data_IF_949636143000
#
_entry.id   IF_949636143000
#
_cell.length_a   1.000
_cell.length_b   1.000
_cell.length_c   1.000
_cell.angle_alpha   90.00
_cell.angle_beta   90.00
_cell.angle_gamma   90.00
#
_symmetry.space_group_name_H-M   'P 1'
#
loop_
_entity.id
_entity.type
_entity.pdbx_description
1 polymer ?
#
# COMPACT_ATOMS: atom_id res chain seq x y z
N UNK A 1 -67.81 9.61 43.43
CA UNK A 1 -66.98 8.85 43.58
C UNK A 1 -66.03 8.49 41.95
N UNK A 2 -65.05 8.79 42.17
CA UNK A 2 -64.11 9.29 40.69
C UNK A 2 -62.79 9.22 40.31
N UNK A 3 -62.09 9.36 41.71
CA UNK A 3 -60.88 10.13 41.71
C UNK A 3 -59.82 8.65 41.69
N UNK A 4 -60.02 7.89 42.83
CA UNK A 4 -59.38 6.52 43.06
C UNK A 4 -59.20 5.71 41.91
N UNK A 5 -60.27 5.71 40.79
CA UNK A 5 -59.72 4.83 39.53
C UNK A 5 -58.50 5.72 38.61
N UNK A 6 -58.45 6.74 38.90
CA UNK A 6 -57.01 6.94 38.12
C UNK A 6 -56.30 7.07 39.23
N UNK A 7 -56.05 7.22 39.99
CA UNK A 7 -54.82 7.18 41.01
C UNK A 7 -54.31 5.68 40.64
N UNK A 8 -55.28 4.90 40.45
CA UNK A 8 -54.79 3.14 40.12
C UNK A 8 -53.90 2.98 39.14
N UNK A 9 -54.21 3.53 37.94
CA UNK A 9 -53.63 3.20 36.73
C UNK A 9 -52.47 4.16 36.22
N UNK A 10 -52.13 5.07 36.92
CA UNK A 10 -50.96 5.47 36.88
C UNK A 10 -50.14 5.24 38.11
N UNK A 11 -50.21 4.57 38.88
CA UNK A 11 -49.50 3.27 40.28
C UNK A 11 -49.05 2.50 38.86
N UNK A 12 -50.21 1.71 37.95
CA UNK A 12 -49.86 0.35 37.33
C UNK A 12 -48.79 0.65 36.03
N UNK A 13 -49.09 2.19 35.10
CA UNK A 13 -48.39 2.67 34.26
C UNK A 13 -47.06 2.54 35.14
N UNK A 14 -46.64 3.58 36.30
CA UNK A 14 -45.29 3.72 36.98
C UNK A 14 -44.52 2.33 37.02
N UNK A 15 -45.29 0.96 37.69
CA UNK A 15 -44.99 0.13 37.83
C UNK A 15 -44.37 -0.84 36.77
N UNK A 16 -45.29 -0.60 35.87
CA UNK A 16 -44.70 -1.39 34.28
C UNK A 16 -43.30 -0.52 33.39
N UNK A 17 -43.28 0.81 33.71
CA UNK A 17 -41.70 1.27 33.45
C UNK A 17 -40.91 1.01 33.79
N UNK A 18 -41.21 0.40 35.18
CA UNK A 18 -39.64 0.28 36.39
C UNK A 18 -39.51 -0.98 36.03
N UNK A 19 -40.73 -1.78 35.77
CA UNK A 19 -40.06 -3.42 35.01
C UNK A 19 -39.43 -3.35 33.41
N UNK A 20 -40.21 -2.71 32.68
CA UNK A 20 -39.62 -2.10 31.39
C UNK A 20 -38.25 -1.99 31.40
N UNK A 21 -37.48 -0.65 31.97
CA UNK A 21 -36.75 0.09 32.43
C UNK A 21 -35.49 -1.51 32.87
N UNK A 22 -36.30 -2.21 34.27
CA UNK A 22 -35.59 -3.31 34.63
C UNK A 22 -35.01 -4.45 33.75
N UNK A 23 -35.85 -4.97 32.77
CA UNK A 23 -36.01 -5.62 31.70
C UNK A 23 -34.86 -4.81 30.84
N UNK A 24 -34.78 -3.95 30.25
CA UNK A 24 -33.56 -3.22 29.56
C UNK A 24 -32.13 -3.10 29.82
N UNK A 25 -31.97 -2.50 31.42
CA UNK A 25 -31.20 -2.69 32.27
C UNK A 25 -30.52 -4.43 32.09
N UNK A 26 -31.62 -5.58 32.67
CA UNK A 26 -30.64 -6.27 33.28
C UNK A 26 -30.33 -6.96 31.83
N UNK A 27 -30.89 -6.84 30.76
CA UNK A 27 -30.79 -7.30 29.36
C UNK A 27 -28.97 -6.54 29.09
N UNK A 28 -28.97 -5.28 29.17
CA UNK A 28 -27.90 -4.33 28.23
C UNK A 28 -26.74 -4.96 29.65
N UNK A 29 -26.49 -5.17 30.64
CA UNK A 29 -25.71 -5.75 31.53
C UNK A 29 -25.41 -7.34 31.80
N UNK A 30 -26.23 -8.30 30.87
CA UNK A 30 -26.38 -9.56 30.21
C UNK A 30 -25.55 -9.42 29.52
N UNK A 31 -24.86 -8.55 28.88
CA UNK A 31 -24.14 -9.03 27.75
C UNK A 31 -22.83 -9.86 28.44
N UNK A 32 -22.60 -11.40 28.25
CA UNK A 32 -21.36 -12.11 28.80
C UNK A 32 -20.43 -11.60 27.95
N UNK A 33 -19.62 -10.71 28.31
CA UNK A 33 -18.16 -10.48 28.02
C UNK A 33 -17.86 -11.70 28.59
N UNK A 34 -17.79 -12.62 27.27
CA UNK A 34 -16.95 -13.61 26.68
C UNK A 34 -15.38 -12.97 27.26
N UNK A 35 -14.34 -13.52 28.14
CA UNK A 35 -13.55 -13.48 27.90
C UNK A 35 -13.08 -14.12 26.85
N UNK A 36 -13.52 -13.82 25.82
CA UNK A 36 -12.59 -14.35 24.37
C UNK A 36 -11.09 -13.95 25.07
N UNK A 37 -10.10 -14.91 25.25
CA UNK A 37 -8.49 -15.07 25.42
C UNK A 37 -8.21 -13.64 23.92
N UNK A 38 -7.89 -12.90 24.89
CA UNK A 38 -6.77 -11.93 23.53
C UNK A 38 -6.63 -12.84 22.55
N UNK A 39 -7.77 -12.90 21.23
CA UNK A 39 -6.72 -13.75 20.43
C UNK A 39 -5.39 -13.47 20.38
N UNK A 40 -4.53 -14.16 20.66
CA UNK A 40 -2.66 -14.36 20.37
C UNK A 40 -2.55 -13.87 19.09
N UNK A 41 -1.79 -12.31 19.29
CA UNK A 41 -2.11 -11.40 17.38
C UNK A 41 -1.55 -12.53 16.05
N UNK A 42 -2.58 -13.06 15.59
CA UNK A 42 -2.15 -13.92 14.58
C UNK A 42 -1.20 -13.85 14.65
N UNK A 43 -0.13 -15.06 15.05
CA UNK A 43 1.11 -15.03 14.86
C UNK A 43 0.49 -16.25 13.17
N UNK A 44 1.20 -15.58 11.96
CA UNK A 44 0.93 -15.53 10.77
C UNK A 44 2.05 -17.03 10.85
N UNK A 45 1.01 -18.22 10.70
CA UNK A 45 1.93 -19.69 10.48
C UNK A 45 2.25 -19.61 8.97
N UNK A 46 4.06 -19.40 9.01
CA UNK A 46 4.20 -20.02 8.10
C UNK A 46 4.21 -20.63 7.08
N UNK A 47 3.46 -20.95 5.89
CA UNK A 47 3.13 -22.26 5.41
C UNK A 47 3.41 -21.94 3.80
N UNK A 48 4.81 -21.17 4.23
CA UNK A 48 5.44 -21.91 3.14
C UNK A 48 6.82 -21.98 3.81
N UNK A 49 7.55 -22.86 2.83
CA UNK A 49 9.57 -23.27 3.22
C UNK A 49 10.67 -22.26 3.24
N UNK A 50 10.00 -21.33 4.12
CA UNK A 50 11.15 -20.50 4.08
C UNK A 50 12.53 -20.38 5.15
N UNK A 51 12.68 -21.35 4.76
CA UNK A 51 14.14 -22.33 4.87
C UNK A 51 15.03 -21.98 4.29
N UNK A 52 15.18 -21.64 2.85
CA UNK A 52 15.73 -20.51 2.33
C UNK A 52 15.86 -19.98 2.32
N UNK A 53 15.02 -18.86 2.79
CA UNK A 53 14.89 -17.19 2.55
C UNK A 53 15.52 -16.54 3.77
N UNK A 54 15.53 -15.84 4.11
CA UNK A 54 16.56 -14.27 4.75
C UNK A 54 15.48 -14.01 5.73
N UNK A 55 14.55 -13.96 5.50
CA UNK A 55 13.49 -13.26 6.37
C UNK A 55 13.41 -14.24 8.03
N UNK A 56 13.48 -15.43 7.99
CA UNK A 56 13.76 -15.89 9.12
C UNK A 56 14.85 -15.35 10.06
N UNK A 57 15.85 -14.83 9.45
CA UNK A 57 17.01 -14.06 10.10
C UNK A 57 16.05 -12.70 10.79
N UNK A 58 15.68 -12.23 9.73
CA UNK A 58 15.05 -10.93 9.97
C UNK A 58 13.55 -10.96 11.17
N UNK A 59 12.92 -11.87 11.37
CA UNK A 59 12.30 -12.34 12.34
C UNK A 59 12.80 -12.53 13.74
N UNK A 60 13.60 -12.73 13.85
CA UNK A 60 14.54 -13.42 14.78
C UNK A 60 15.20 -12.48 15.15
N UNK A 61 15.71 -11.53 14.69
CA UNK A 61 16.90 -10.25 14.91
C UNK A 61 15.95 -9.23 15.02
N UNK A 62 14.43 -9.05 14.98
CA UNK A 62 13.50 -7.90 14.63
C UNK A 62 13.70 -6.56 15.68
N UNK A 63 14.75 -7.09 17.24
CA UNK A 63 14.69 -6.06 18.17
C UNK A 63 15.74 -5.28 17.95
N UNK A 64 16.84 -6.02 17.24
CA UNK A 64 18.16 -5.49 16.86
C UNK A 64 18.34 -4.50 15.31
N UNK A 65 17.53 -5.20 14.83
CA UNK A 65 16.93 -4.56 13.25
C UNK A 65 16.60 -3.25 13.12
N UNK A 66 15.06 -3.19 14.25
CA UNK A 66 14.38 -2.01 14.01
C UNK A 66 15.01 -0.92 14.30
N UNK A 67 15.70 -0.16 15.24
CA UNK A 67 16.55 0.70 16.17
C UNK A 67 17.41 0.92 14.81
N UNK A 68 18.08 -0.08 14.06
CA UNK A 68 18.76 0.21 12.60
C UNK A 68 17.84 0.50 11.61
N UNK A 69 17.32 0.26 11.45
CA UNK A 69 16.31 0.46 10.19
C UNK A 69 15.90 1.64 10.48
N UNK A 70 15.28 2.55 11.86
CA UNK A 70 14.80 3.54 12.27
C UNK A 70 15.90 4.71 11.99
N UNK A 71 16.87 4.73 12.38
CA UNK A 71 18.15 5.39 12.40
C UNK A 71 18.48 5.62 11.52
N UNK A 72 18.55 4.42 10.33
CA UNK A 72 19.00 4.69 9.17
C UNK A 72 17.79 5.85 7.93
N UNK A 73 16.67 5.49 8.34
CA UNK A 73 14.80 6.29 7.78
C UNK A 73 15.65 7.83 8.52
N UNK A 74 16.02 7.92 9.46
CA UNK A 74 16.05 9.49 10.20
C UNK A 74 17.34 9.90 9.23
N UNK A 75 18.59 9.26 8.99
CA UNK A 75 19.63 9.22 8.49
C UNK A 75 19.23 10.38 7.21
N UNK A 76 18.59 9.39 6.23
CA UNK A 76 18.76 9.58 5.06
C UNK A 76 17.20 10.69 4.82
N UNK A 77 16.52 11.21 6.03
CA UNK A 77 15.52 11.98 5.87
C UNK A 77 16.11 13.26 6.02
N UNK A 78 17.49 13.71 7.04
CA UNK A 78 18.21 14.61 7.53
C UNK A 78 19.54 14.85 6.56
N UNK A 79 19.54 13.75 5.62
CA UNK A 79 20.77 14.23 4.66
C UNK A 79 20.44 14.98 3.38
N UNK A 80 21.41 15.43 3.23
CA UNK A 80 21.62 16.31 1.95
C UNK A 80 22.83 16.11 1.34
N UNK A 81 22.77 16.10 -0.47
CA UNK A 81 23.67 16.17 -0.85
C UNK A 81 24.39 15.20 -1.03
N UNK A 82 25.62 14.96 -1.15
CA UNK A 82 26.47 13.25 -1.82
C UNK A 82 26.41 12.59 -0.44
N UNK A 83 26.53 12.80 1.09
CA UNK A 83 26.10 11.96 1.72
C UNK A 83 24.81 10.99 2.25
N UNK A 84 24.05 11.68 1.00
CA UNK A 84 23.03 10.92 0.87
C UNK A 84 23.12 9.69 0.67
N UNK A 85 24.24 9.67 -0.69
CA UNK A 85 24.37 8.05 -1.27
C UNK A 85 24.87 6.94 -0.45
N UNK A 86 25.59 7.00 1.00
CA UNK A 86 25.97 6.17 1.70
C UNK A 86 24.77 5.02 2.25
N UNK A 87 23.71 5.87 2.05
CA UNK A 87 22.11 5.60 3.03
C UNK A 87 21.34 4.87 1.61
N UNK A 88 21.32 5.22 0.67
CA UNK A 88 20.10 5.01 -0.17
C UNK A 88 20.89 3.82 -1.22
N UNK A 89 19.97 2.75 -1.60
CA UNK A 89 20.12 1.79 -2.61
C UNK A 89 20.85 2.12 -3.86
N UNK A 90 21.86 1.94 -4.16
CA UNK A 90 22.74 1.79 -5.60
C UNK A 90 23.53 3.71 -5.53
N UNK A 91 23.49 3.71 -4.52
CA UNK A 91 24.90 4.82 -3.92
C UNK A 91 24.60 6.46 -5.20
N UNK A 92 25.88 6.60 -5.13
CA UNK A 92 25.88 7.83 -5.96
C UNK A 92 25.72 7.61 -7.69
N UNK A 93 25.31 6.61 -8.31
CA UNK A 93 24.12 6.33 -9.19
C UNK A 93 23.19 6.40 -9.14
N UNK A 94 22.89 6.67 -8.25
CA UNK A 94 21.26 6.93 -7.80
C UNK A 94 20.77 8.60 -7.45
N UNK A 95 21.47 8.84 -7.15
CA UNK A 95 21.57 10.42 -6.53
C UNK A 95 21.01 11.26 -7.53
N UNK A 96 21.99 11.46 -8.99
CA UNK A 96 21.30 12.09 -10.19
C UNK A 96 19.84 11.84 -10.30
N UNK A 97 19.04 10.50 -10.46
CA UNK A 97 17.96 10.37 -10.55
C UNK A 97 16.82 11.14 -9.40
N UNK A 98 17.46 10.82 -8.40
CA UNK A 98 16.65 11.27 -7.05
C UNK A 98 16.51 13.05 -7.65
N UNK A 99 17.71 13.61 -7.66
CA UNK A 99 17.45 14.88 -7.86
C UNK A 99 16.48 15.02 -9.32
N UNK A 100 16.50 14.59 -10.27
CA UNK A 100 15.63 15.17 -10.73
C UNK A 100 14.03 14.86 -10.52
N UNK A 101 14.08 13.25 -9.71
CA UNK A 101 12.79 13.22 -8.87
C UNK A 101 12.06 13.91 -8.37
N UNK A 102 12.83 14.27 -7.34
CA UNK A 102 12.74 15.76 -6.38
C UNK A 102 12.10 16.92 -6.86
N UNK A 103 12.80 16.72 -8.01
CA UNK A 103 12.35 18.33 -9.06
C UNK A 103 10.67 18.44 -9.64
N UNK A 104 10.63 17.39 -10.08
CA UNK A 104 9.01 16.76 -10.14
C UNK A 104 8.15 17.00 -8.82
N UNK A 105 8.35 17.63 -8.08
CA UNK A 105 7.90 17.89 -6.70
C UNK A 105 6.97 16.64 -6.35
N UNK A 106 7.10 15.52 -6.40
CA UNK A 106 6.37 14.04 -6.41
C UNK A 106 5.69 14.45 -5.01
N UNK A 107 4.55 13.92 -4.53
CA UNK A 107 3.61 14.11 -3.25
C UNK A 107 4.43 13.42 -2.33
N UNK A 108 5.26 13.96 -1.14
CA UNK A 108 5.94 12.79 -0.51
C UNK A 108 5.40 12.10 0.61
N UNK A 109 6.27 11.27 0.54
CA UNK A 109 5.56 10.14 1.37
C UNK A 109 6.82 10.11 2.69
N UNK A 110 6.21 10.63 3.87
CA UNK A 110 7.21 10.87 5.05
C UNK A 110 6.61 9.88 5.92
N UNK A 111 7.32 9.67 7.17
CA UNK A 111 6.89 9.07 8.11
C UNK A 111 6.42 9.70 9.50
N UNK A 112 5.23 9.88 10.00
CA UNK A 112 4.39 10.43 11.46
C UNK A 112 3.61 9.62 11.47
N UNK A 113 2.84 9.69 12.90
CA UNK A 113 4.00 10.10 14.13
C UNK A 113 4.67 8.48 14.30
N UNK A 114 5.91 8.49 14.76
CA UNK A 114 7.13 7.22 15.01
C UNK A 114 6.29 5.78 15.59
N UNK A 115 5.38 6.26 16.71
CA UNK A 115 4.24 5.22 17.14
C UNK A 115 3.25 4.33 16.79
N UNK A 116 3.30 4.92 15.21
CA UNK A 116 2.53 3.80 14.52
C UNK A 116 3.20 2.95 12.99
N UNK A 117 4.82 2.86 13.03
CA UNK A 117 5.71 2.12 12.57
C UNK A 117 5.32 0.53 12.48
N UNK A 118 4.92 0.25 11.53
CA UNK A 118 4.76 -1.66 11.35
C UNK A 118 6.48 -1.74 10.71
N UNK A 119 7.12 -2.69 11.13
CA UNK A 119 8.29 -3.22 10.35
C UNK A 119 8.09 -4.61 9.59
N UNK A 120 7.80 -5.10 8.77
CA UNK A 120 7.41 -5.99 7.81
C UNK A 120 8.58 -6.88 7.12
N UNK A 121 8.94 -7.84 6.74
CA UNK A 121 9.91 -8.59 6.12
C UNK A 121 9.03 -9.22 5.01
N UNK A 122 9.63 -9.59 4.15
CA UNK A 122 9.30 -9.84 2.41
C UNK A 122 10.48 -10.29 1.70
N UNK A 123 9.91 -11.34 0.86
CA UNK A 123 10.97 -11.58 -0.51
C UNK A 123 10.37 -11.60 -1.80
N UNK A 124 11.00 -11.13 -2.37
CA UNK A 124 10.72 -10.88 -3.87
C UNK A 124 11.71 -11.45 -4.79
N UNK A 125 11.73 -12.56 -5.80
CA UNK A 125 12.72 -13.14 -6.70
C UNK A 125 14.05 -14.02 -6.16
N UNK A 126 14.14 -14.41 -4.70
CA UNK A 126 14.84 -15.14 -3.51
C UNK A 126 15.55 -13.74 -3.16
N UNK A 127 15.15 -12.36 -2.96
CA UNK A 127 15.81 -11.46 -2.40
C UNK A 127 15.08 -10.94 -1.22
N UNK A 128 15.41 -10.96 0.00
CA UNK A 128 14.86 -10.80 1.05
C UNK A 128 14.80 -9.11 1.30
N UNK A 129 13.91 -8.20 1.46
CA UNK A 129 13.24 -6.94 2.01
C UNK A 129 13.06 -6.53 2.98
N UNK A 130 13.01 -5.45 3.72
CA UNK A 130 11.94 -5.03 4.92
C UNK A 130 11.08 -3.69 4.38
N UNK A 131 9.85 -3.64 4.96
CA UNK A 131 9.04 -2.60 4.47
C UNK A 131 8.84 -2.30 6.04
N UNK A 132 8.79 -1.00 6.05
CA UNK A 132 8.46 0.11 6.88
C UNK A 132 7.25 0.95 6.88
N UNK A 133 5.90 0.25 7.65
CA UNK A 133 4.60 0.85 7.07
C UNK A 133 4.28 2.19 8.13
N UNK A 134 3.94 2.83 8.26
CA UNK A 134 3.51 3.94 9.06
C UNK A 134 2.51 5.22 8.58
N UNK A 135 1.87 6.06 9.13
CA UNK A 135 1.84 7.24 8.48
C UNK A 135 2.52 8.35 8.36
N UNK A 136 1.73 8.97 7.38
CA UNK A 136 2.58 10.71 6.81
C UNK A 136 1.94 11.74 7.77
N UNK A 137 2.51 13.07 7.97
CA UNK A 137 2.09 13.73 8.17
C UNK A 137 0.39 14.38 8.45
N UNK A 138 -0.28 14.05 7.45
CA UNK A 138 -1.31 14.20 6.73
C UNK A 138 -2.38 12.84 7.01
N UNK A 139 -1.76 11.63 8.17
CA UNK A 139 -2.02 10.95 8.12
C UNK A 139 -2.62 9.98 6.82
N UNK A 140 -2.11 10.02 5.98
CA UNK A 140 -1.85 9.03 5.25
C UNK A 140 -0.49 7.98 4.83
N UNK A 141 -0.99 6.53 4.61
CA UNK A 141 0.03 5.30 4.50
C UNK A 141 0.90 5.64 4.41
N UNK A 142 2.15 5.64 4.81
CA UNK A 142 3.59 6.04 4.37
C UNK A 142 4.29 4.26 4.49
N UNK A 143 5.13 4.13 3.39
CA UNK A 143 5.80 2.95 3.46
C UNK A 143 6.98 3.11 2.89
N UNK A 144 8.01 2.68 3.41
CA UNK A 144 9.52 2.73 3.35
C UNK A 144 10.46 1.60 2.80
N UNK A 145 10.86 0.80 2.27
CA UNK A 145 11.37 -0.38 1.83
C UNK A 145 12.77 -0.17 1.86
N UNK A 146 13.81 -1.54 2.51
CA UNK A 146 15.31 -1.27 2.76
C UNK A 146 15.22 -2.25 2.18
N UNK A 147 16.78 -2.50 1.77
CA UNK A 147 17.72 -3.90 1.82
C UNK A 147 18.86 -4.07 2.24
N UNK A 148 19.30 -5.01 2.29
CA UNK A 148 20.71 -5.14 2.73
C UNK A 148 21.59 -5.30 1.34
N UNK A 149 22.71 -4.32 1.20
CA UNK A 149 23.80 -4.55 0.65
C UNK A 149 25.36 -4.20 1.13
N UNK A 150 25.87 -5.89 1.07
CA UNK A 150 26.57 -5.94 1.58
C UNK A 150 26.62 -6.18 3.64
N UNK A 151 27.11 -5.48 4.42
CA UNK A 151 26.88 -5.62 5.79
C UNK A 151 25.97 -4.80 6.30
N UNK A 152 25.54 -3.50 5.48
CA UNK A 152 24.62 -2.65 5.89
C UNK A 152 22.43 -2.21 5.16
N UNK A 153 22.06 -2.01 5.49
CA UNK A 153 20.92 -1.85 5.00
C UNK A 153 20.79 -0.66 4.72
N UNK A 154 20.03 -0.45 3.14
CA UNK A 154 19.88 0.66 2.16
C UNK A 154 18.80 0.69 2.34
N UNK A 155 18.27 2.33 2.00
CA UNK A 155 16.57 2.82 1.66
C UNK A 155 16.53 2.69 0.29
N UNK A 156 15.83 2.03 -0.16
CA UNK A 156 15.56 1.76 -1.66
C UNK A 156 14.57 3.35 -1.64
N UNK A 157 14.87 4.24 -1.91
CA UNK A 157 14.29 5.69 -2.02
C UNK A 157 12.81 5.57 -3.74
N UNK A 158 13.90 4.51 -4.76
CA UNK A 158 12.95 4.37 -5.89
C UNK A 158 11.40 3.65 -5.52
N UNK A 159 11.97 2.54 -4.68
CA UNK A 159 10.52 1.96 -4.42
C UNK A 159 9.52 2.76 -3.39
N UNK A 160 10.37 3.57 -2.63
CA UNK A 160 9.39 3.98 -1.16
C UNK A 160 8.84 5.42 -1.52
N UNK A 161 9.49 5.82 -2.79
CA UNK A 161 8.91 7.65 -3.20
C UNK A 161 8.43 7.37 -4.24
N UNK A 162 8.32 6.01 -4.87
CA UNK A 162 7.49 5.53 -5.99
C UNK A 162 7.64 6.09 -7.58
N UNK A 163 9.35 5.90 -7.62
CA UNK A 163 10.11 6.76 -8.64
C UNK A 163 9.36 6.11 -9.90
N UNK A 164 8.81 6.81 -10.81
CA UNK A 164 8.28 6.48 -11.97
C UNK A 164 9.11 7.12 -13.45
N UNK A 165 8.72 6.41 -14.84
CA UNK A 165 9.43 7.25 -15.43
C UNK A 165 8.61 8.11 -15.95
N UNK A 166 7.04 8.06 -15.97
CA UNK A 166 5.78 8.93 -15.89
C UNK A 166 4.88 8.85 -14.86
N UNK A 167 4.57 9.81 -14.46
CA UNK A 167 3.26 9.75 -13.44
C UNK A 167 2.39 10.08 -14.16
N UNK A 168 1.13 9.70 -13.46
CA UNK A 168 -0.18 9.84 -13.83
C UNK A 168 -0.78 11.14 -14.38
N UNK A 169 -0.34 12.22 -13.45
CA UNK A 169 -0.47 13.67 -13.93
C UNK A 169 0.23 14.14 -15.23
N UNK A 170 1.61 12.95 -15.42
CA UNK A 170 2.46 13.43 -16.98
C UNK A 170 1.85 12.85 -17.97
N UNK A 171 0.63 12.33 -17.92
CA UNK A 171 0.13 11.29 -19.18
C UNK A 171 0.24 11.61 -20.61
N UNK A 172 -0.07 13.13 -20.93
CA UNK A 172 0.08 13.98 -22.03
C UNK A 172 1.84 13.61 -22.40
N UNK A 173 2.46 13.96 -21.76
CA UNK A 173 3.89 14.09 -22.08
C UNK A 173 4.54 12.14 -23.20
N UNK A 174 3.44 11.02 -22.83
CA UNK A 174 3.93 9.85 -23.83
C UNK A 174 3.39 10.33 -25.30
N UNK A 175 4.90 10.10 -25.89
CA UNK A 175 4.76 10.38 -27.28
C UNK A 175 5.34 8.85 -28.13
N UNK A 176 4.68 8.58 -29.26
CA UNK A 176 5.10 7.23 -29.45
C UNK A 176 4.62 5.74 -29.28
N UNK A 177 5.41 5.18 -29.51
CA UNK A 177 4.72 3.50 -29.18
C UNK A 177 6.12 3.23 -27.63
N UNK A 178 6.93 3.99 -27.10
CA UNK A 178 7.76 3.49 -26.27
C UNK A 178 7.29 3.35 -25.04
N UNK A 179 7.00 2.24 -24.59
CA UNK A 179 6.66 2.65 -22.78
C UNK A 179 7.34 2.35 -21.81
N UNK A 180 6.43 2.92 -21.18
CA UNK A 180 7.27 3.78 -19.83
C UNK A 180 7.06 2.99 -18.36
N UNK A 181 8.42 3.10 -17.73
CA UNK A 181 7.93 2.53 -16.57
C UNK A 181 6.60 3.40 -15.46
N UNK A 182 6.00 2.78 -14.63
CA UNK A 182 4.90 3.62 -13.92
C UNK A 182 4.53 2.47 -12.75
N UNK A 183 4.82 3.26 -11.50
CA UNK A 183 4.79 2.56 -10.26
C UNK A 183 3.35 3.43 -9.61
N UNK A 184 2.25 2.64 -9.30
CA UNK A 184 1.28 3.36 -8.93
C UNK A 184 0.32 2.05 -8.18
N UNK A 185 -0.85 2.97 -7.88
CA UNK A 185 -1.82 2.40 -7.37
C UNK A 185 -2.91 2.05 -8.35
N UNK A 186 -3.50 0.80 -8.43
CA UNK A 186 -4.04 0.26 -9.61
C UNK A 186 -5.47 -0.23 -8.55
N UNK A 187 -6.89 0.10 -9.55
CA UNK A 187 -7.76 -0.06 -9.13
C UNK A 187 -8.60 -0.77 -10.19
N UNK A 188 -9.37 -1.49 -10.48
CA UNK A 188 -10.14 -2.30 -11.00
C UNK A 188 -11.49 -1.05 -11.95
N UNK A 189 -11.39 -0.28 -12.77
CA UNK A 189 -12.75 0.03 -13.49
C UNK A 189 -13.73 -0.38 -14.20
N UNK A 190 -14.95 0.11 -14.28
CA UNK A 190 -16.06 -0.03 -15.09
C UNK A 190 -16.17 0.96 -16.55
N UNK A 191 -15.30 1.94 -16.39
CA UNK A 191 -15.10 2.77 -17.77
C UNK A 191 -14.27 2.53 -18.58
N UNK A 192 -15.45 2.79 -19.62
CA UNK A 192 -15.15 1.81 -21.57
C UNK A 192 -15.28 2.85 -22.17
N UNK A 193 -14.53 3.31 -23.48
CA UNK A 193 -14.76 3.97 -24.70
C UNK A 193 -14.71 2.80 -25.81
N UNK A 194 -15.34 3.85 -26.98
CA UNK A 194 -15.03 3.17 -28.47
C UNK A 194 -13.44 2.86 -28.74
N UNK A 195 -12.34 3.54 -28.26
CA UNK A 195 -11.25 2.94 -28.62
C UNK A 195 -10.65 2.01 -27.69
N UNK A 196 -11.19 1.54 -26.38
CA UNK A 196 -11.11 0.68 -25.66
C UNK A 196 -12.46 0.01 -25.04
N UNK A 197 -13.06 -1.43 -26.14
CA UNK A 197 -14.40 -1.69 -25.59
C UNK A 197 -14.07 -2.65 -24.55
N UNK A 198 -15.28 -2.59 -24.04
CA UNK A 198 -15.15 -3.96 -22.89
C UNK A 198 -15.15 -5.11 -22.97
N UNK A 199 -15.23 -5.66 -24.12
CA UNK A 199 -15.28 -6.91 -25.08
C UNK A 199 -13.67 -7.58 -25.18
N UNK A 200 -12.50 -5.99 -25.49
CA UNK A 200 -10.90 -6.43 -25.63
C UNK A 200 -10.21 -6.00 -24.87
N UNK A 201 -10.72 -5.02 -23.71
CA UNK A 201 -9.74 -4.57 -22.76
C UNK A 201 -10.61 -4.69 -21.32
N UNK A 202 -9.81 -4.80 -20.02
CA UNK A 202 -10.30 -4.26 -19.05
C UNK A 202 -10.01 -3.28 -18.24
N UNK A 203 -10.36 -2.26 -17.71
CA UNK A 203 -10.24 -0.75 -17.65
C UNK A 203 -9.81 -1.25 -16.09
N UNK A 204 -9.22 -0.03 -15.78
CA UNK A 204 -8.46 0.24 -14.17
C UNK A 204 -8.26 1.69 -14.06
N UNK A 205 -8.03 2.05 -12.66
CA UNK A 205 -7.47 3.69 -12.62
C UNK A 205 -6.20 3.45 -12.57
N UNK A 206 -5.22 4.12 -12.60
CA UNK A 206 -3.82 4.62 -12.16
C UNK A 206 -3.89 5.90 -11.42
N UNK A 207 -3.06 5.68 -10.13
CA UNK A 207 -2.40 7.08 -9.13
C UNK A 207 -1.50 6.64 -8.51
N UNK A 208 -0.64 7.72 -8.25
CA UNK A 208 0.69 7.23 -8.10
C UNK A 208 0.54 7.44 -5.79
N UNK A 209 -0.26 8.21 -5.30
CA UNK A 209 -0.42 8.95 -3.99
C UNK A 209 -1.60 8.97 -3.98
N UNK A 210 -2.57 10.17 -4.46
CA UNK A 210 -3.65 11.40 -4.08
C UNK A 210 -4.12 10.38 -5.70
N UNK A 211 -5.17 9.87 -4.99
CA UNK A 211 -6.66 9.33 -6.04
C UNK A 211 -7.06 10.16 -6.33
N UNK A 212 -7.29 11.86 -6.70
CA UNK A 212 -7.26 12.78 -6.87
C UNK A 212 -6.68 12.64 -8.68
N UNK A 213 -5.49 12.46 -8.31
CA UNK A 213 -4.53 12.49 -9.40
C UNK A 213 -4.42 11.21 -10.13
N UNK A 214 -5.66 10.59 -11.13
CA UNK A 214 -5.23 9.27 -11.83
C UNK A 214 -5.79 9.92 -13.04
N UNK A 215 -5.13 8.55 -14.03
CA UNK A 215 -5.41 7.94 -15.28
C UNK A 215 -6.37 6.79 -15.70
N UNK A 216 -7.28 6.71 -16.61
CA UNK A 216 -7.53 5.75 -17.01
C UNK A 216 -6.66 5.12 -17.60
N UNK A 217 -6.53 3.60 -17.50
CA UNK A 217 -5.49 2.31 -17.81
C UNK A 217 -6.45 1.28 -18.44
N UNK A 218 -5.62 0.77 -19.81
CA UNK A 218 -6.60 -0.40 -20.15
C UNK A 218 -5.70 -1.45 -20.54
N UNK A 219 -6.01 -2.59 -20.24
CA UNK A 219 -5.04 -3.97 -20.67
C UNK A 219 -5.75 -5.04 -21.18
N UNK A 220 -5.28 -5.36 -22.08
CA UNK A 220 -6.00 -5.89 -22.74
C UNK A 220 -6.54 -7.48 -22.35
N UNK A 221 -7.59 -7.83 -22.41
CA UNK A 221 -8.68 -8.70 -21.70
C UNK A 221 -7.68 -9.82 -21.30
N UNK A 222 -7.52 -10.42 -22.49
CA UNK A 222 -6.81 -11.75 -22.91
C UNK A 222 -5.10 -11.38 -22.31
N UNK A 223 -4.52 -10.63 -22.01
CA UNK A 223 -3.02 -10.47 -21.95
C UNK A 223 -2.55 -11.28 -20.64
N UNK A 224 -1.37 -11.31 -20.72
CA UNK A 224 -0.96 -11.73 -19.41
C UNK A 224 -0.63 -10.61 -18.59
N UNK A 225 -0.81 -9.26 -18.66
CA UNK A 225 -0.56 -8.14 -18.20
C UNK A 225 -1.63 -8.28 -17.29
N UNK A 226 -2.71 -8.31 -17.73
CA UNK A 226 -4.38 -8.11 -17.49
C UNK A 226 -4.41 -9.34 -16.00
N UNK A 227 -4.19 -10.48 -16.33
CA UNK A 227 -4.03 -11.97 -15.91
C UNK A 227 -3.53 -11.45 -14.47
N UNK A 228 -2.08 -11.18 -14.58
CA UNK A 228 -1.29 -10.85 -13.42
C UNK A 228 -2.05 -9.65 -12.76
N UNK A 229 -2.34 -8.39 -13.08
CA UNK A 229 -3.46 -7.10 -12.37
C UNK A 229 -4.53 -8.37 -11.62
N UNK A 230 -5.06 -8.92 -12.25
CA UNK A 230 -6.16 -9.66 -11.52
C UNK A 230 -5.91 -10.29 -10.43
N UNK A 231 -4.74 -11.72 -10.78
CA UNK A 231 -4.62 -12.03 -9.57
C UNK A 231 -4.02 -11.55 -8.28
N UNK A 232 -3.19 -10.22 -8.91
CA UNK A 232 -2.52 -9.41 -7.97
C UNK A 232 -3.69 -9.13 -6.38
N UNK A 233 -4.87 -8.77 -6.95
CA UNK A 233 -6.24 -8.41 -6.04
C UNK A 233 -6.62 -9.60 -4.83
N UNK A 234 -6.45 -10.83 -5.83
CA UNK A 234 -6.31 -11.92 -4.73
C UNK A 234 -5.48 -12.18 -4.08
N UNK A 235 -4.07 -11.62 -4.10
CA UNK A 235 -3.19 -12.06 -3.28
C UNK A 235 -2.86 -11.21 -1.63
N UNK A 236 -2.15 -11.83 -1.04
CA UNK A 236 -1.71 -11.04 0.49
C UNK A 236 -0.71 -9.63 0.00
N UNK A 237 -1.45 -9.22 0.79
CA UNK A 237 -0.86 -7.19 0.75
C UNK A 237 -0.77 -6.87 2.28
N UNK A 238 0.36 -6.06 2.10
CA UNK A 238 -0.04 -5.22 3.57
C UNK A 238 -0.64 -3.93 3.90
N UNK A 239 -0.79 -3.49 4.59
CA UNK A 239 -1.42 -2.41 4.62
C UNK A 239 -0.49 -1.33 4.58
N UNK A 240 -1.34 0.10 3.52
CA UNK A 240 -0.04 0.52 2.65
C UNK A 240 0.58 -0.08 1.80
N UNK A 241 0.30 -0.86 1.30
CA UNK A 241 0.59 -1.68 -0.37
C UNK A 241 -0.42 -2.51 -0.80
N UNK A 242 -1.39 -1.89 -0.82
CA UNK A 242 -2.70 -2.71 -1.40
C UNK A 242 -2.66 -1.97 -2.88
N UNK A 243 -3.15 -2.49 -3.80
CA UNK A 243 -2.56 -2.15 -5.50
C UNK A 243 -1.48 -1.77 -5.73
N UNK A 244 -0.70 -1.59 -5.12
CA UNK A 244 0.67 -1.01 -5.45
C UNK A 244 1.17 -1.94 -6.50
N UNK A 245 1.21 -1.78 -7.56
CA UNK A 245 1.84 -2.53 -8.67
C UNK A 245 3.09 -1.45 -9.40
N UNK A 246 4.15 -2.08 -10.46
CA UNK A 246 5.00 -1.77 -11.38
C UNK A 246 4.90 -2.21 -12.34
N UNK A 247 4.65 -1.76 -13.54
CA UNK A 247 3.65 -1.50 -14.82
C UNK A 247 4.40 -0.76 -16.30
N UNK A 248 4.43 -0.82 -17.03
CA UNK A 248 4.83 -0.54 -18.43
C UNK A 248 3.48 -0.13 -19.19
N UNK A 249 2.79 1.11 -19.24
CA UNK A 249 2.17 2.07 -19.99
C UNK A 249 2.77 2.77 -21.25
N UNK A 250 1.99 2.46 -22.21
CA UNK A 250 1.75 3.35 -23.23
C UNK A 250 0.88 4.11 -23.57
N UNK A 251 0.89 5.48 -24.53
CA UNK A 251 0.24 6.16 -24.86
C UNK A 251 -0.92 4.85 -26.07
N UNK A 252 -2.41 5.58 -25.64
CA UNK A 252 -3.28 4.41 -25.90
C UNK A 252 -2.93 4.83 -27.97
N UNK A 253 -4.04 4.02 -28.32
CA UNK A 253 -4.12 3.60 -29.76
C UNK A 253 -4.99 4.88 -30.05
N UNK A 254 -4.69 5.24 -31.52
CA UNK A 254 -5.29 6.52 -32.60
C UNK A 254 -6.44 6.78 -31.51
N UNK A 255 -6.77 8.25 -31.56
CA UNK A 255 -8.34 8.22 -31.09
C UNK A 255 -8.52 8.13 -29.42
N UNK A 256 -7.57 7.70 -28.68
CA UNK A 256 -7.46 7.36 -27.57
C UNK A 256 -7.13 8.74 -26.94
N UNK A 257 -7.68 9.26 -25.38
CA UNK A 257 -7.62 10.68 -24.83
C UNK A 257 -6.45 11.03 -24.17
N UNK A 258 -5.51 11.85 -23.73
CA UNK A 258 -4.18 11.81 -23.23
C UNK A 258 -4.18 11.26 -22.21
N UNK A 259 -5.30 11.17 -21.56
CA UNK A 259 -5.39 10.48 -19.82
C UNK A 259 -6.03 9.20 -20.14
N UNK A 260 -5.36 8.22 -20.96
CA UNK A 260 -5.79 6.91 -21.61
C UNK A 260 -4.99 6.24 -22.07
N UNK A 261 -4.44 5.42 -21.09
CA UNK A 261 -2.83 4.82 -21.18
C UNK A 261 -3.87 2.87 -21.96
N UNK A 262 -2.59 2.46 -22.60
CA UNK A 262 -2.43 0.73 -22.66
C UNK A 262 -1.44 0.43 -21.44
N UNK A 263 -2.07 -0.26 -20.75
CA UNK A 263 -0.85 -1.26 -19.65
C UNK A 263 -0.52 -2.11 -20.65
N UNK A 264 0.79 -2.53 -21.13
CA UNK A 264 1.26 -3.29 -21.73
C UNK A 264 1.93 -4.39 -21.04
N UNK A 265 2.84 -4.17 -20.24
CA UNK A 265 3.80 -4.72 -19.14
C UNK A 265 2.98 -5.30 -17.83
N UNK A 266 3.27 -5.97 -17.17
CA UNK A 266 3.07 -6.04 -15.68
C UNK A 266 4.42 -6.41 -15.10
N UNK A 267 5.37 -5.96 -14.41
CA UNK A 267 6.24 -5.69 -13.98
C UNK A 267 6.77 -6.50 -13.06
N UNK A 268 5.65 -5.84 -11.78
CA UNK A 268 6.05 -6.42 -10.25
C UNK A 268 4.66 -5.83 -9.42
N UNK A 269 4.05 -6.96 -8.69
CA UNK A 269 2.86 -6.93 -8.13
C UNK A 269 3.27 -5.88 -6.84
N UNK A 270 4.10 -4.90 -6.54
CA UNK A 270 4.76 -3.86 -5.48
C UNK A 270 5.90 -3.42 -6.26
N UNK A 271 6.28 -1.91 -5.93
CA UNK A 271 7.00 -0.95 -5.74
C UNK A 271 8.53 -1.31 -5.44
N UNK A 272 8.49 -2.00 -4.70
CA UNK A 272 9.87 -2.90 -4.32
C UNK A 272 10.40 -3.81 -5.79
N UNK A 273 11.08 -3.01 -6.63
CA UNK A 273 11.78 -4.25 -7.87
C UNK A 273 13.06 -4.71 -7.04
N UNK A 274 13.45 -6.22 -7.22
CA UNK A 274 14.67 -6.89 -7.01
C UNK A 274 15.51 -6.16 -8.58
N UNK A 275 16.52 -5.61 -8.17
CA UNK A 275 17.90 -5.55 -9.33
C UNK A 275 18.32 -7.01 -9.51
N UNK A 276 17.90 -7.46 -10.46
CA UNK A 276 18.61 -8.59 -10.91
C UNK A 276 19.89 -7.94 -10.85
N UNK A 277 20.66 -8.44 -10.33
CA UNK A 277 22.19 -8.41 -10.24
C UNK A 277 22.34 -10.05 -11.46
N UNK A 278 23.09 -9.50 -12.21
CA UNK A 278 23.70 -10.41 -12.57
C UNK A 278 24.99 -11.44 -11.98
N UNK A 279 24.43 -12.48 -12.11
CA UNK A 279 25.08 -13.73 -11.08
C UNK A 279 26.66 -13.44 -11.82
N UNK A 280 27.63 -13.30 -10.94
CA UNK A 280 29.20 -13.31 -11.30
C UNK A 280 29.15 -14.25 -12.49
#
# INVERSE_FOLDING_TARGET
MGSQVMSLWWVLAGALCIVVLWVFLSRSFNIPVNPTSLEEPDRLTMNEDLSDVPIAEFVARASEILPEITDLLEKVNSAEGPELAKFIRGGEESRPRRLAWVERKPVPIRHYPLTKRQLHAASAKKHAYLIMVGLDPDHLEAVAYFTKEGDSFKYDWEASEGYSEILPGEADQLTGEESKLMRCIVLPSNFYTPTFPEEEFQGYTLHHSDPGEFVWAFAGRSSESNKKIMSHFSGRAFPGTMGRVTIRVKKGPEGARSNQLEIVEFVHPDWFTPTVTPEP
#
